data_IF_627871466276
#
_entry.id   IF_627871466276
#
_cell.length_a   1.000
_cell.length_b   1.000
_cell.length_c   1.000
_cell.angle_alpha   90.00
_cell.angle_beta   90.00
_cell.angle_gamma   90.00
#
_symmetry.space_group_name_H-M   'P 1'
#
loop_
_entity.id
_entity.type
_entity.pdbx_description
1 polymer ?
#
# COMPACT_ATOMS: atom_id res chain seq x y z
N UNK A 1 6.93 -4.80 -20.36
CA UNK A 1 6.08 -5.92 -20.41
C UNK A 1 5.44 -5.91 -18.57
N UNK A 2 3.99 -6.33 -18.82
CA UNK A 2 4.13 -6.61 -16.73
C UNK A 2 4.46 -7.93 -16.89
N UNK A 3 4.99 -7.79 -15.41
CA UNK A 3 5.62 -8.72 -14.62
C UNK A 3 4.16 -10.14 -14.18
N UNK A 4 4.73 -11.09 -13.56
CA UNK A 4 3.52 -12.41 -13.41
C UNK A 4 2.60 -11.85 -12.23
N UNK A 5 3.06 -11.51 -11.26
CA UNK A 5 2.41 -10.56 -10.27
C UNK A 5 1.29 -9.21 -10.86
N UNK A 6 2.02 -8.66 -11.30
CA UNK A 6 0.85 -7.85 -12.31
C UNK A 6 0.16 -8.43 -13.16
N UNK A 7 0.14 -8.98 -14.24
CA UNK A 7 -0.72 -10.39 -14.51
C UNK A 7 -1.96 -10.55 -13.82
N UNK A 8 -1.35 -11.27 -12.88
CA UNK A 8 -1.86 -12.31 -11.74
C UNK A 8 -3.22 -10.99 -11.02
N UNK A 9 -2.60 -9.92 -10.45
CA UNK A 9 -3.47 -9.06 -9.60
C UNK A 9 -4.66 -8.17 -10.78
N UNK A 10 -3.90 -8.07 -12.15
CA UNK A 10 -4.80 -7.44 -12.87
C UNK A 10 -5.93 -8.15 -13.69
N UNK A 11 -5.66 -9.06 -13.64
CA UNK A 11 -6.77 -10.14 -14.42
C UNK A 11 -7.97 -10.96 -13.41
N UNK A 12 -7.89 -11.76 -13.71
CA UNK A 12 -9.35 -12.95 -13.38
C UNK A 12 -9.31 -12.91 -11.57
N UNK A 13 -7.94 -13.37 -11.00
CA UNK A 13 -7.56 -13.36 -9.70
C UNK A 13 -8.35 -12.38 -9.11
N UNK A 14 -7.73 -11.06 -9.07
CA UNK A 14 -8.05 -9.74 -8.75
C UNK A 14 -9.21 -9.34 -8.66
N UNK A 15 -9.94 -9.88 -9.76
CA UNK A 15 -11.36 -9.24 -9.44
C UNK A 15 -12.23 -10.16 -8.98
N UNK A 16 -11.79 -11.35 -8.86
CA UNK A 16 -12.42 -12.32 -7.72
C UNK A 16 -11.97 -12.17 -6.42
N UNK A 17 -10.64 -11.56 -6.36
CA UNK A 17 -10.52 -11.11 -4.95
C UNK A 17 -10.81 -9.66 -4.75
N UNK A 18 -11.58 -9.04 -5.19
CA UNK A 18 -13.04 -7.37 -4.83
C UNK A 18 -13.64 -8.07 -4.79
N UNK A 19 -14.44 -9.15 -5.36
CA UNK A 19 -15.72 -9.72 -5.00
C UNK A 19 -16.16 -10.05 -3.74
N UNK A 20 -14.89 -11.06 -3.36
CA UNK A 20 -14.91 -11.67 -2.04
C UNK A 20 -14.72 -11.51 -0.89
N UNK A 21 -13.90 -10.18 -1.17
CA UNK A 21 -12.93 -8.99 -0.33
C UNK A 21 -13.40 -8.19 0.65
N UNK A 22 -14.70 -8.11 1.26
CA UNK A 22 -15.35 -6.99 2.23
C UNK A 22 -14.43 -6.60 3.40
N UNK A 23 -14.34 -5.54 3.48
CA UNK A 23 -13.61 -4.73 4.51
C UNK A 23 -14.34 -3.79 5.17
N UNK A 24 -14.62 -3.57 6.76
CA UNK A 24 -15.35 -2.38 7.23
C UNK A 24 -13.81 -1.46 6.98
N UNK A 25 -14.22 -0.79 6.53
CA UNK A 25 -13.27 0.57 6.34
C UNK A 25 -13.29 1.39 7.87
N UNK A 26 -13.90 1.06 8.41
CA UNK A 26 -14.74 2.02 9.71
C UNK A 26 -13.11 1.28 10.81
N UNK A 27 -13.47 0.23 11.16
CA UNK A 27 -12.38 -0.48 11.99
C UNK A 27 -10.60 0.04 11.41
N UNK A 28 -10.51 0.66 10.45
CA UNK A 28 -9.33 1.23 9.93
C UNK A 28 -9.27 2.79 10.71
N UNK A 29 -10.27 3.55 10.88
CA UNK A 29 -10.19 5.01 11.16
C UNK A 29 -8.84 5.02 12.58
N UNK A 30 -9.34 4.31 13.67
CA UNK A 30 -8.72 4.57 14.89
C UNK A 30 -6.81 5.03 14.36
N UNK A 31 -6.24 3.32 13.37
CA UNK A 31 -5.34 3.23 13.14
C UNK A 31 -4.48 4.63 11.87
N UNK A 32 -5.42 4.80 11.07
CA UNK A 32 -4.97 6.25 10.40
C UNK A 32 -5.02 7.56 11.27
N UNK A 33 -5.92 7.44 12.25
CA UNK A 33 -6.02 8.73 12.75
C UNK A 33 -4.58 8.68 13.36
N UNK A 34 -3.73 7.74 13.90
CA UNK A 34 -2.59 7.50 14.89
C UNK A 34 -1.78 7.87 13.84
N UNK A 35 -1.68 7.77 12.78
CA UNK A 35 -0.48 8.03 11.30
C UNK A 35 -0.71 9.16 11.13
N UNK A 36 -2.06 9.40 10.78
CA UNK A 36 -2.07 11.26 10.49
C UNK A 36 -1.91 12.16 11.67
N UNK A 37 -2.46 11.74 12.98
CA UNK A 37 -1.47 12.78 13.74
C UNK A 37 -0.06 12.57 14.21
N UNK A 38 0.88 11.87 13.65
CA UNK A 38 2.26 12.05 14.07
C UNK A 38 2.71 12.22 12.47
N UNK A 39 2.29 12.01 11.39
CA UNK A 39 2.83 12.59 10.11
C UNK A 39 2.16 14.19 9.23
N UNK A 40 1.21 14.20 10.30
CA UNK A 40 0.32 15.87 9.52
C UNK A 40 0.77 16.23 8.18
N UNK A 41 0.42 15.04 7.78
CA UNK A 41 0.27 15.16 5.89
C UNK A 41 -0.51 15.86 5.05
N UNK A 42 -0.15 16.73 4.17
CA UNK A 42 -0.92 17.46 3.73
C UNK A 42 -1.71 16.49 2.20
N UNK A 43 -0.93 15.36 1.77
CA UNK A 43 -1.04 14.87 1.13
C UNK A 43 -0.76 13.18 1.29
N UNK A 44 -1.13 12.22 0.98
CA UNK A 44 -0.92 11.01 0.87
C UNK A 44 -1.19 9.95 -0.45
N UNK A 45 -0.35 9.38 -0.58
CA UNK A 45 -0.76 8.31 -1.68
C UNK A 45 -0.76 7.25 -1.20
N UNK A 46 -1.69 6.69 -1.69
CA UNK A 46 -1.96 4.75 -1.67
C UNK A 46 -1.69 3.88 -2.55
N UNK A 47 -0.45 2.95 -2.61
CA UNK A 47 -0.04 2.52 -3.85
C UNK A 47 -0.91 1.01 -3.74
N UNK A 48 -1.72 0.45 -4.69
CA UNK A 48 -1.89 -0.90 -4.65
C UNK A 48 -3.59 -0.63 -3.41
N UNK A 49 -4.40 0.22 -3.63
CA UNK A 49 -5.06 0.83 -2.83
C UNK A 49 -6.53 0.20 -3.00
N UNK A 50 -6.65 -0.97 -3.77
CA UNK A 50 -7.92 -2.13 -3.90
C UNK A 50 -8.90 -0.76 -4.15
N UNK A 51 -10.03 -1.55 -3.40
CA UNK A 51 -11.50 -0.71 -3.92
C UNK A 51 -11.60 0.39 -2.84
N UNK A 52 -10.13 0.93 -2.59
CA UNK A 52 -10.07 2.35 -1.16
C UNK A 52 -10.52 2.64 0.13
N UNK A 53 -10.66 1.19 0.56
CA UNK A 53 -10.61 1.36 2.19
C UNK A 53 -9.86 2.13 3.23
N UNK A 54 -8.98 2.08 2.91
CA UNK A 54 -8.06 3.01 3.64
C UNK A 54 -7.89 4.60 3.16
N UNK A 55 -8.13 4.80 1.77
CA UNK A 55 -8.87 6.08 1.20
C UNK A 55 -9.53 6.16 2.20
N UNK A 56 -10.71 5.88 1.99
CA UNK A 56 -12.47 6.21 2.77
C UNK A 56 -11.78 6.15 4.28
N UNK A 57 -11.35 5.90 4.99
CA UNK A 57 -10.76 5.67 6.33
C UNK A 57 -9.66 6.88 6.90
N UNK A 58 -8.64 7.12 5.61
CA UNK A 58 -8.19 8.62 5.66
C UNK A 58 -8.73 10.14 5.55
N UNK A 59 -9.96 9.59 4.43
CA UNK A 59 -10.96 10.92 4.21
C UNK A 59 -11.74 11.33 5.14
N UNK A 60 -12.24 10.05 5.77
CA UNK A 60 -13.39 10.14 7.17
C UNK A 60 -12.28 10.79 8.49
N UNK A 61 -10.74 10.79 8.85
CA UNK A 61 -10.09 11.15 9.29
C UNK A 61 -10.00 12.70 9.35
N UNK A 62 -9.48 13.27 8.04
CA UNK A 62 -9.51 14.94 7.87
C UNK A 62 -9.66 14.61 6.15
N UNK A 63 -10.81 15.19 6.24
CA UNK A 63 -11.43 15.84 4.76
C UNK A 63 -10.41 16.73 3.89
N UNK A 64 -9.46 17.39 4.42
CA UNK A 64 -8.57 18.44 3.78
C UNK A 64 -7.29 17.92 3.26
N UNK A 65 -7.39 16.52 3.94
CA UNK A 65 -6.12 16.09 2.99
C UNK A 65 -6.29 15.85 2.02
N UNK A 66 -5.38 15.77 1.14
CA UNK A 66 -5.36 15.29 -0.63
C UNK A 66 -4.91 13.77 -0.63
N UNK A 67 -5.90 12.82 -0.53
CA UNK A 67 -5.71 11.72 -0.59
C UNK A 67 -6.20 10.87 -1.85
N UNK A 68 -5.17 10.17 -2.67
CA UNK A 68 -4.92 9.61 -3.61
C UNK A 68 -4.42 7.91 -3.57
N UNK A 69 -5.11 7.35 -4.53
CA UNK A 69 -4.85 6.07 -4.51
C UNK A 69 -4.42 5.99 -6.21
N UNK A 70 -3.47 4.29 -6.41
CA UNK A 70 -2.89 3.86 -7.28
C UNK A 70 -3.58 2.59 -7.51
N UNK A 71 -4.21 1.75 -8.52
CA UNK A 71 -4.87 0.29 -8.64
C UNK A 71 -4.22 -0.04 -9.83
N UNK A 72 -4.51 -1.21 -9.89
CA UNK A 72 -3.78 -1.62 -11.29
C UNK A 72 -5.01 -2.86 -11.67
N UNK A 73 -6.20 -3.54 -10.71
CA UNK A 73 -7.21 -4.06 -11.45
C UNK A 73 -8.52 -2.93 -11.55
N UNK A 74 -9.00 -3.26 -12.72
CA UNK A 74 -9.97 -2.19 -13.02
C UNK A 74 -11.61 -2.26 -12.11
N UNK A 75 -12.05 -3.57 -11.96
CA UNK A 75 -12.82 -3.47 -10.41
C UNK A 75 -12.73 -3.15 -9.55
N UNK A 76 -11.69 -3.31 -8.85
CA UNK A 76 -11.23 -2.20 -8.06
C UNK A 76 -11.39 -0.84 -8.17
N UNK A 77 -10.58 -0.38 -9.02
CA UNK A 77 -11.04 0.99 -9.22
C UNK A 77 -12.07 1.45 -9.76
N UNK A 78 -13.12 0.60 -10.14
CA UNK A 78 -14.53 0.87 -10.08
C UNK A 78 -15.00 1.54 -8.93
N UNK A 79 -14.80 0.25 -8.40
CA UNK A 79 -15.40 0.09 -6.82
C UNK A 79 -15.28 1.81 -6.31
N UNK A 80 -13.58 2.05 -6.10
CA UNK A 80 -13.08 2.95 -5.22
C UNK A 80 -13.71 4.19 -6.27
N UNK A 81 -13.69 4.67 -7.26
CA UNK A 81 -14.36 5.59 -8.10
C UNK A 81 -15.61 5.60 -7.82
N UNK A 82 -16.83 4.80 -7.86
CA UNK A 82 -18.36 4.85 -7.26
C UNK A 82 -18.47 5.42 -5.99
N UNK A 83 -17.56 5.49 -5.45
CA UNK A 83 -17.40 6.07 -3.87
C UNK A 83 -17.10 7.42 -3.86
N UNK A 84 -16.41 7.74 -5.04
CA UNK A 84 -16.32 9.53 -5.08
C UNK A 84 -14.48 9.49 -4.42
N UNK A 85 -13.63 8.70 -4.85
CA UNK A 85 -12.40 8.85 -4.27
C UNK A 85 -11.79 8.95 -5.35
N UNK A 86 -10.67 9.18 -5.31
CA UNK A 86 -9.85 10.15 -6.30
C UNK A 86 -8.67 9.04 -6.55
N UNK A 87 -8.65 7.97 -7.55
CA UNK A 87 -7.86 7.31 -8.03
C UNK A 87 -7.52 6.60 -9.12
N UNK A 88 -6.21 6.43 -9.73
CA UNK A 88 -6.19 6.03 -10.81
C UNK A 88 -5.50 4.44 -11.28
N UNK A 89 -5.74 4.15 -12.70
CA UNK A 89 -4.77 3.24 -12.69
C UNK A 89 -3.64 3.36 -13.08
N UNK A 90 -2.26 2.50 -12.64
CA UNK A 90 -0.87 2.45 -12.55
C UNK A 90 -0.43 1.34 -11.84
N UNK A 91 0.80 0.61 -11.88
CA UNK A 91 1.37 -0.26 -11.34
C UNK A 91 2.18 0.44 -10.35
N UNK A 92 2.71 -0.08 -9.57
CA UNK A 92 4.19 -0.03 -8.58
C UNK A 92 5.29 0.65 -9.47
N UNK A 93 4.93 0.17 -10.17
CA UNK A 93 6.32 -0.09 -10.97
C UNK A 93 6.61 1.17 -12.44
N UNK A 94 5.53 1.85 -11.81
CA UNK A 94 5.32 3.27 -13.09
C UNK A 94 4.31 4.44 -12.66
N UNK A 95 4.61 4.61 -11.63
CA UNK A 95 3.92 5.84 -10.62
C UNK A 95 3.86 7.19 -11.34
N UNK A 96 4.98 7.01 -12.31
CA UNK A 96 5.67 8.53 -13.05
C UNK A 96 4.37 9.10 -14.09
N UNK A 97 3.53 7.57 -14.34
CA UNK A 97 3.02 7.92 -15.73
C UNK A 97 1.18 8.74 -15.45
N UNK A 98 0.92 8.24 -13.87
CA UNK A 98 -0.16 9.44 -13.72
C UNK A 98 0.32 10.76 -12.56
N UNK A 99 1.44 10.82 -11.89
CA UNK A 99 1.69 12.15 -11.35
C UNK A 99 3.46 12.02 -11.69
N UNK A 100 2.96 12.69 -13.01
CA UNK A 100 5.04 13.39 -13.24
C UNK A 100 5.38 14.06 -12.77
N UNK A 101 4.69 15.06 -11.66
CA UNK A 101 5.81 16.43 -11.19
C UNK A 101 5.09 16.41 -9.39
N UNK A 102 4.45 15.31 -8.89
CA UNK A 102 4.34 15.36 -7.50
C UNK A 102 4.87 14.72 -6.81
N UNK A 103 5.42 14.53 -5.65
CA UNK A 103 6.04 14.18 -4.78
C UNK A 103 4.81 14.26 -3.32
N UNK A 104 4.38 12.93 -2.58
CA UNK A 104 3.59 13.04 -1.15
C UNK A 104 4.35 13.30 -0.08
N UNK A 105 3.72 14.07 0.77
CA UNK A 105 4.24 13.72 2.25
C UNK A 105 4.21 12.76 2.71
N UNK A 106 3.31 12.01 2.47
CA UNK A 106 3.03 10.20 2.99
C UNK A 106 2.78 9.72 1.73
N UNK A 107 3.65 8.37 1.69
CA UNK A 107 3.28 7.29 0.45
C UNK A 107 3.31 5.76 0.68
N UNK A 108 1.91 5.27 1.37
CA UNK A 108 1.44 4.30 1.92
C UNK A 108 1.34 2.98 1.54
N UNK A 109 2.06 1.78 1.76
CA UNK A 109 1.10 0.24 1.00
C UNK A 109 0.75 -0.46 2.45
N UNK A 110 -0.52 -1.26 1.67
CA UNK A 110 -1.28 -1.70 2.65
C UNK A 110 -1.34 -3.21 2.05
N UNK A 111 -0.95 -4.18 2.36
CA UNK A 111 -1.08 -5.43 2.04
C UNK A 111 -0.65 -5.67 0.53
N UNK A 112 -0.12 -5.14 -0.10
CA UNK A 112 0.58 -4.54 -1.54
C UNK A 112 1.91 -5.00 -1.56
N UNK A 113 3.03 -4.96 -0.56
CA UNK A 113 4.53 -5.42 -0.88
C UNK A 113 4.37 -6.62 -0.49
N UNK A 114 3.54 -7.42 0.12
CA UNK A 114 3.93 -8.79 0.33
C UNK A 114 3.51 -9.54 -1.23
N UNK A 115 3.07 -9.01 -1.85
CA UNK A 115 2.68 -9.13 -3.33
C UNK A 115 3.61 -9.07 -4.69
N UNK A 116 4.77 -8.55 -4.10
CA UNK A 116 5.65 -8.27 -5.29
C UNK A 116 6.71 -9.10 -5.56
N UNK A 117 7.93 -10.15 -6.05
CA UNK A 117 8.45 -10.89 -6.30
C UNK A 117 9.59 -10.35 -5.61
N UNK A 118 10.41 -11.41 -4.85
CA UNK A 118 11.55 -11.08 -4.40
C UNK A 118 12.72 -10.40 -5.53
N UNK A 119 12.46 -10.40 -6.66
CA UNK A 119 13.53 -10.03 -7.96
C UNK A 119 12.87 -8.09 -7.99
N UNK A 120 11.20 -8.32 -7.93
CA UNK A 120 11.22 -6.99 -8.08
C UNK A 120 10.78 -5.48 -6.95
N UNK A 121 11.12 -6.28 -5.56
CA UNK A 121 10.80 -5.69 -4.15
C UNK A 121 11.49 -4.55 -4.52
N UNK A 122 13.06 -4.39 -4.46
CA UNK A 122 14.22 -3.51 -4.71
C UNK A 122 13.22 -2.22 -5.42
N UNK A 123 12.44 -2.28 -6.62
CA UNK A 123 12.82 -2.05 -7.74
C UNK A 123 10.78 -0.91 -7.56
N UNK A 124 10.29 -1.46 -7.05
CA UNK A 124 8.77 -1.14 -6.74
C UNK A 124 8.94 -0.28 -4.89
N UNK A 125 10.19 -0.75 -4.34
CA UNK A 125 10.34 0.37 -3.33
C UNK A 125 11.03 1.67 -3.62
N UNK A 126 11.64 1.21 -4.88
CA UNK A 126 12.38 2.55 -5.41
C UNK A 126 11.31 3.83 -5.99
N UNK A 127 10.45 2.82 -6.23
CA UNK A 127 9.73 4.04 -7.07
C UNK A 127 8.51 4.58 -5.64
N UNK A 128 8.17 3.87 -5.07
CA UNK A 128 7.24 4.25 -3.44
C UNK A 128 7.95 5.41 -3.00
N UNK A 129 9.52 5.05 -2.66
CA UNK A 129 10.55 6.47 -2.13
C UNK A 129 10.71 7.11 -2.89
N UNK A 130 10.70 7.02 -4.51
CA UNK A 130 10.64 8.58 -5.33
C UNK A 130 9.39 9.22 -5.38
N UNK A 131 8.39 8.83 -4.92
CA UNK A 131 7.33 9.62 -4.46
C UNK A 131 6.66 10.09 -3.45
N UNK A 132 7.63 9.56 -2.32
CA UNK A 132 7.63 10.73 -0.60
C UNK A 132 8.87 11.79 -1.08
N UNK A 133 7.39 12.57 0.03
CA UNK A 133 8.53 13.78 0.15
C UNK A 133 9.12 13.44 1.47
N UNK A 134 8.45 12.73 2.37
CA UNK A 134 9.20 12.78 4.07
C UNK A 134 8.69 11.48 4.21
N UNK A 135 7.75 10.51 4.46
CA UNK A 135 6.91 9.29 4.59
C UNK A 135 6.92 8.22 3.93
N UNK A 136 7.10 7.46 4.21
CA UNK A 136 6.60 6.03 3.53
C UNK A 136 6.22 5.50 4.48
N UNK A 137 5.31 4.44 4.49
CA UNK A 137 4.17 3.76 5.20
C UNK A 137 4.18 2.59 5.04
N UNK A 138 4.67 1.20 5.28
CA UNK A 138 4.51 0.03 4.71
C UNK A 138 3.45 -0.53 6.14
N UNK A 139 2.43 -1.73 5.59
CA UNK A 139 1.69 -1.88 6.67
C UNK A 139 1.43 -3.61 5.76
N UNK A 140 2.50 -4.53 5.90
CA UNK A 140 2.59 -5.86 5.52
C UNK A 140 2.44 -6.93 6.33
N UNK A 141 3.05 -8.27 5.97
CA UNK A 141 2.94 -9.27 6.88
C UNK A 141 4.85 -9.11 6.74
N UNK A 142 4.81 -9.13 8.46
CA UNK A 142 6.15 -9.31 8.62
C UNK A 142 7.26 -10.76 8.85
N UNK A 143 8.15 -11.19 8.57
CA UNK A 143 9.19 -12.24 8.87
C UNK A 143 10.51 -11.24 8.96
N UNK A 144 11.12 -12.13 9.74
CA UNK A 144 12.78 -12.08 10.12
C UNK A 144 13.72 -11.96 8.72
N UNK A 145 13.46 -12.55 8.05
CA UNK A 145 13.53 -12.60 6.31
C UNK A 145 12.90 -13.46 5.61
N UNK A 146 13.34 -12.77 4.09
CA UNK A 146 12.39 -13.11 3.43
C UNK A 146 11.76 -14.47 3.08
N UNK A 147 10.29 -14.53 3.05
CA UNK A 147 10.04 -15.95 3.34
C UNK A 147 8.58 -16.26 2.28
N UNK A 148 8.86 -17.21 0.98
CA UNK A 148 7.42 -17.33 0.23
C UNK A 148 6.76 -18.19 0.68
N UNK A 149 5.40 -17.83 1.13
CA UNK A 149 4.12 -18.05 1.94
C UNK A 149 3.13 -19.01 0.61
N UNK A 150 2.50 -19.99 0.46
CA UNK A 150 1.51 -20.35 -0.10
C UNK A 150 -0.01 -19.38 -0.02
N UNK A 151 -0.35 -18.88 -1.17
CA UNK A 151 -1.59 -17.79 -1.26
C UNK A 151 -2.36 -18.71 -1.97
N UNK A 152 -3.70 -18.97 -1.28
CA UNK A 152 -4.76 -19.68 -2.20
C UNK A 152 -4.40 -20.57 -3.50
N UNK A 153 -3.96 -21.37 -2.75
CA UNK A 153 -3.46 -22.36 -3.67
C UNK A 153 -2.13 -22.30 -4.99
N UNK A 154 -1.41 -20.69 -5.26
CA UNK A 154 -0.83 -20.66 -5.48
C UNK A 154 0.51 -20.88 -4.80
N UNK A 155 1.76 -20.95 -5.23
CA UNK A 155 2.87 -20.50 -5.17
C UNK A 155 3.58 -19.32 -5.67
N UNK A 156 4.74 -18.74 -5.36
CA UNK A 156 5.35 -17.29 -5.76
C UNK A 156 4.32 -15.91 -5.71
N UNK A 157 2.98 -16.12 -4.90
CA UNK A 157 2.23 -15.19 -5.04
C UNK A 157 2.26 -14.24 -3.62
N UNK A 158 2.59 -14.76 -2.59
CA UNK A 158 2.65 -14.20 -1.39
C UNK A 158 4.29 -13.90 -0.89
N UNK A 159 4.80 -13.15 -0.09
CA UNK A 159 6.58 -12.82 0.66
C UNK A 159 5.95 -12.32 1.86
N UNK A 160 6.96 -13.19 3.10
CA UNK A 160 6.38 -11.87 4.21
C UNK A 160 8.21 -11.63 3.72
N UNK A 161 8.40 -10.62 4.83
CA UNK A 161 9.85 -9.44 4.91
C UNK A 161 9.66 -8.56 5.86
N UNK A 162 11.06 -8.62 6.24
CA UNK A 162 11.32 -7.37 7.23
C UNK A 162 11.25 -6.25 6.48
N UNK A 163 10.06 -5.52 6.39
CA UNK A 163 10.28 -4.30 5.52
C UNK A 163 10.67 -2.86 6.16
N UNK A 164 10.55 -3.02 7.46
CA UNK A 164 11.30 -1.44 8.16
C UNK A 164 12.63 -1.92 7.92
N UNK A 165 13.42 -3.14 8.32
CA UNK A 165 14.83 -2.97 7.72
C UNK A 165 15.17 -2.87 5.98
N UNK A 166 14.34 -3.07 5.36
CA UNK A 166 14.73 -2.90 3.97
C UNK A 166 14.28 -1.37 3.46
N UNK A 167 13.59 -0.38 4.11
CA UNK A 167 13.55 0.81 4.33
C UNK A 167 14.89 1.34 4.58
N UNK A 168 15.51 0.67 5.96
CA UNK A 168 16.50 1.32 6.58
C UNK A 168 17.64 1.21 5.61
N UNK A 169 17.96 -0.10 4.84
CA UNK A 169 18.77 -0.40 3.88
C UNK A 169 18.64 0.29 2.72
N UNK A 170 17.69 1.32 2.32
CA UNK A 170 17.26 2.40 1.54
C UNK A 170 17.94 3.73 2.08
N UNK A 171 18.28 3.67 3.33
CA UNK A 171 18.37 5.22 3.81
C UNK A 171 17.05 5.57 4.62
N UNK A 172 15.95 5.50 4.83
CA UNK A 172 15.16 5.71 5.54
C UNK A 172 15.34 5.11 7.03
N UNK A 173 14.70 6.70 7.99
CA UNK A 173 14.73 6.32 9.54
C UNK A 173 13.43 5.56 9.56
N UNK A 174 14.02 4.32 10.51
CA UNK A 174 12.41 3.75 10.91
C UNK A 174 12.25 4.64 12.23
N UNK A 175 10.95 5.49 12.43
CA UNK A 175 10.62 6.83 13.21
C UNK A 175 9.30 5.41 14.17
N UNK A 176 8.78 4.34 13.96
CA UNK A 176 7.72 3.96 14.67
C UNK A 176 7.63 2.37 14.16
N UNK A 177 7.42 1.31 14.68
CA UNK A 177 6.97 0.43 14.50
C UNK A 177 5.87 -0.58 14.92
N UNK A 178 4.84 -1.09 14.99
CA UNK A 178 3.86 -1.57 15.60
C UNK A 178 2.74 -2.54 15.35
N UNK A 179 2.31 -3.83 16.23
CA UNK A 179 1.27 -4.28 15.05
C UNK A 179 0.15 -3.70 14.57
N UNK A 180 -0.66 -3.93 13.45
CA UNK A 180 -1.63 -3.00 13.40
C UNK A 180 -2.86 -3.86 13.65
N UNK A 181 -3.95 -3.00 14.04
CA UNK A 181 -5.06 -3.86 14.29
C UNK A 181 -5.18 -5.08 14.05
N UNK A 182 -5.67 -6.03 14.56
CA UNK A 182 -5.95 -7.53 13.72
C UNK A 182 -7.08 -7.54 13.02
N UNK A 183 -8.03 -6.85 13.22
CA UNK A 183 -9.56 -6.35 13.52
C UNK A 183 -9.43 -5.96 11.87
N UNK A 184 -8.53 -4.94 11.48
CA UNK A 184 -9.07 -4.30 10.91
C UNK A 184 -7.55 -4.76 9.18
N UNK A 185 -6.44 -5.22 9.88
CA UNK A 185 -5.56 -5.42 8.75
C UNK A 185 -4.97 -6.73 8.98
N UNK A 186 -5.93 -8.01 9.47
CA UNK A 186 -5.11 -8.92 9.62
C UNK A 186 -4.34 -9.21 10.21
N UNK A 187 -2.97 -9.94 10.12
CA UNK A 187 -1.59 -9.90 10.83
C UNK A 187 -0.21 -9.41 10.62
N UNK A 188 -0.84 -8.13 9.51
CA UNK A 188 0.00 -7.34 9.30
C UNK A 188 0.91 -6.41 10.33
N UNK A 189 2.28 -5.80 10.28
CA UNK A 189 2.72 -5.24 11.08
C UNK A 189 2.87 -3.86 10.30
N UNK A 190 2.77 -2.94 10.87
CA UNK A 190 3.25 -1.11 10.42
C UNK A 190 4.58 -0.61 10.41
N UNK A 191 5.22 -0.29 9.30
CA UNK A 191 6.14 0.32 9.63
C UNK A 191 6.58 1.76 8.95
N UNK A 192 6.47 3.06 9.93
CA UNK A 192 6.73 4.01 9.76
C UNK A 192 7.80 4.73 9.43
N UNK A 193 8.47 5.02 8.29
CA UNK A 193 9.86 5.57 8.21
C UNK A 193 9.52 7.03 8.01
N UNK A 194 11.31 8.04 8.10
CA UNK A 194 11.38 9.16 7.25
C UNK A 194 12.18 9.35 6.63
N UNK A 195 12.10 9.98 5.52
CA UNK A 195 13.28 10.28 4.23
C UNK A 195 14.40 10.96 4.87
N UNK A 196 15.45 10.33 4.91
CA UNK A 196 17.00 11.26 5.40
C UNK A 196 17.42 12.59 5.23
#
# INVERSE_FOLDING_TARGET
MLTEQEQFWKGDFGSQYVARNRVDWKARVPFWTDIIDRTKPRSILEVGCGSGWNLRAMRHVDPSIAVRGVEINQDALQEAADVGLFVAEASVFDLQTEWPESGFDLVATVGCLIHISPADISRAMDQIISFSIRYVLAVEYEDESEVMVPYRDHTERLWRRPCGKLYEAKGHNLVAECDAPADAFDRCRAFLCEKS
#
